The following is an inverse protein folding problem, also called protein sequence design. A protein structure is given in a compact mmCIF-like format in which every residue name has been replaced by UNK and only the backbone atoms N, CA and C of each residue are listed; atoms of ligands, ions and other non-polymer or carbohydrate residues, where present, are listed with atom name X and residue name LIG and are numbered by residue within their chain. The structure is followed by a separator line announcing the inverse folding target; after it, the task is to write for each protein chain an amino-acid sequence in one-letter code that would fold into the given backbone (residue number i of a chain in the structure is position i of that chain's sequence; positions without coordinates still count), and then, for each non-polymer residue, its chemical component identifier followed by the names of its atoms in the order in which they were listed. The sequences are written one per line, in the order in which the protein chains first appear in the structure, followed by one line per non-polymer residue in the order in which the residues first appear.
data_IF_828514394616
#
_entry.id   IF_828514394616
#
_cell.length_a   1.000
_cell.length_b   1.000
_cell.length_c   1.000
_cell.angle_alpha   90.00
_cell.angle_beta   90.00
_cell.angle_gamma   90.00
#
_symmetry.space_group_name_H-M   'P 1'
#
loop_
_entity.id
_entity.type
_entity.pdbx_description
1 polymer ?
#
# COMPACT_ATOMS: atom_id res chain seq x y z
N UNK A 1 1.89 -21.45 8.59
CA UNK A 1 3.63 -21.06 8.25
C UNK A 1 4.00 -22.76 8.44
N UNK A 2 5.45 -23.14 8.61
CA UNK A 2 6.23 -23.90 9.36
C UNK A 2 6.54 -24.11 10.71
N UNK A 3 7.27 -24.93 11.55
CA UNK A 3 7.41 -25.06 12.76
C UNK A 3 8.03 -23.73 13.56
N UNK A 4 9.20 -23.25 12.51
CA UNK A 4 9.68 -21.86 12.63
C UNK A 4 8.49 -20.67 13.01
N UNK A 5 7.49 -20.40 12.52
CA UNK A 5 6.40 -19.42 12.16
C UNK A 5 5.35 -19.80 12.93
N UNK A 6 4.70 -21.26 13.23
CA UNK A 6 3.62 -21.72 13.82
C UNK A 6 4.12 -21.36 15.52
N UNK A 7 2.67 -20.77 16.22
CA UNK A 7 2.83 -20.46 17.51
C UNK A 7 3.81 -19.55 17.93
N UNK A 8 4.82 -18.69 16.61
CA UNK A 8 5.70 -17.78 17.83
C UNK A 8 5.74 -16.94 17.08
N UNK A 9 4.61 -16.35 16.22
CA UNK A 9 4.59 -15.43 15.69
C UNK A 9 3.00 -14.74 15.58
N UNK A 10 2.76 -13.66 16.17
CA UNK A 10 1.25 -13.21 15.03
C UNK A 10 0.92 -13.86 13.69
N UNK A 11 -0.41 -13.78 13.72
CA UNK A 11 -1.38 -13.78 12.53
C UNK A 11 -1.12 -12.83 11.79
N UNK A 12 -0.64 -13.32 10.96
CA UNK A 12 -0.31 -11.89 9.67
C UNK A 12 -1.48 -11.39 8.86
N UNK A 13 -2.51 -11.98 8.39
CA UNK A 13 -3.81 -11.52 8.61
C UNK A 13 -4.05 -10.53 9.44
N UNK A 14 -4.04 -11.04 10.53
CA UNK A 14 -4.65 -9.94 11.79
C UNK A 14 -3.78 -8.40 11.89
N UNK A 15 -2.71 -8.99 11.75
CA UNK A 15 -1.67 -7.73 12.43
C UNK A 15 -0.46 -7.07 11.48
N UNK A 16 -0.51 -7.78 9.78
CA UNK A 16 0.23 -7.60 8.94
C UNK A 16 1.46 -6.75 9.50
N UNK A 17 1.98 -5.41 9.30
CA UNK A 17 2.79 -5.10 9.86
C UNK A 17 3.13 -4.90 11.24
N UNK A 18 2.61 -5.66 11.77
CA UNK A 18 3.53 -5.78 13.64
C UNK A 18 4.36 -6.49 13.47
N UNK A 19 6.01 -5.97 14.17
CA UNK A 19 7.12 -6.45 14.16
C UNK A 19 7.05 -7.95 14.48
N UNK A 20 6.39 -8.99 15.33
CA UNK A 20 6.37 -10.23 15.92
C UNK A 20 5.15 -10.88 14.47
N UNK A 21 5.25 -10.39 13.54
CA UNK A 21 4.54 -11.37 12.21
C UNK A 21 5.28 -12.39 11.93
N UNK A 22 4.89 -13.41 11.45
CA UNK A 22 5.92 -14.22 10.46
C UNK A 22 6.83 -13.79 9.31
N UNK A 23 6.72 -13.24 8.88
CA UNK A 23 7.44 -12.79 8.04
C UNK A 23 7.79 -11.30 7.74
N UNK A 24 8.92 -10.64 6.76
CA UNK A 24 9.38 -9.40 7.51
C UNK A 24 8.33 -8.73 5.90
N UNK A 25 7.89 -6.89 7.30
CA UNK A 25 7.48 -6.40 6.50
C UNK A 25 8.02 -4.67 6.52
N UNK A 26 7.70 -3.63 5.47
CA UNK A 26 8.33 -2.42 5.58
C UNK A 26 7.32 -2.05 6.67
N UNK A 27 8.19 -0.94 7.19
CA UNK A 27 7.50 -0.46 8.42
C UNK A 27 6.80 -1.12 9.66
N UNK A 28 7.81 -1.96 10.22
CA UNK A 28 7.40 -3.06 11.53
C UNK A 28 7.27 -2.19 12.19
N UNK A 29 5.77 -2.55 13.63
CA UNK A 29 5.41 -1.53 14.29
C UNK A 29 5.48 -2.80 15.61
N UNK A 30 6.15 -2.08 16.60
CA UNK A 30 6.34 -1.96 17.74
C UNK A 30 5.67 -2.34 18.90
N UNK A 31 3.93 -2.61 18.52
CA UNK A 31 2.74 -2.27 18.88
C UNK A 31 2.27 -2.90 20.48
N UNK A 32 1.63 -2.21 21.07
CA UNK A 32 0.96 -2.65 22.66
C UNK A 32 0.66 -3.98 22.67
N UNK A 33 0.13 -4.62 21.03
CA UNK A 33 0.10 -6.58 21.02
C UNK A 33 1.71 -6.86 21.75
N UNK A 34 2.61 -6.65 21.35
CA UNK A 34 3.95 -7.44 21.08
C UNK A 34 3.93 -6.96 23.02
N UNK A 35 4.07 -5.52 23.15
CA UNK A 35 4.56 -5.05 24.51
C UNK A 35 3.55 -5.85 25.69
N UNK A 36 2.52 -6.13 25.57
CA UNK A 36 1.69 -7.20 26.56
C UNK A 36 1.87 -8.34 26.22
N UNK A 37 2.17 -9.00 25.43
CA UNK A 37 2.97 -10.22 24.97
C UNK A 37 3.84 -10.76 26.02
N UNK A 38 5.39 -9.31 26.04
CA UNK A 38 6.25 -9.60 27.01
C UNK A 38 5.93 -9.77 28.71
N UNK A 39 5.07 -8.57 28.87
CA UNK A 39 4.95 -8.24 29.89
C UNK A 39 4.06 -9.56 30.71
N UNK A 40 2.87 -10.75 29.62
CA UNK A 40 2.43 -11.17 30.53
C UNK A 40 2.88 -12.81 30.79
N UNK A 41 4.64 -12.70 29.85
CA UNK A 41 5.16 -13.70 30.09
C UNK A 41 5.73 -13.71 31.38
N UNK A 42 5.85 -12.39 32.16
CA UNK A 42 6.69 -12.55 33.54
C UNK A 42 7.68 -12.10 33.30
N UNK A 43 8.88 -11.99 32.25
CA UNK A 43 9.70 -11.13 32.13
C UNK A 43 10.24 -9.69 32.04
N UNK A 44 9.19 -9.39 31.86
CA UNK A 44 9.11 -7.75 31.42
C UNK A 44 8.45 -7.18 32.03
N UNK A 45 8.62 -5.41 32.11
CA UNK A 45 7.18 -4.43 33.12
C UNK A 45 7.38 -3.53 31.37
N UNK A 46 6.38 -3.47 30.63
CA UNK A 46 6.39 -2.96 29.50
C UNK A 46 6.25 -1.34 30.01
N UNK A 47 7.14 -0.42 29.17
CA UNK A 47 6.28 1.15 28.98
C UNK A 47 5.67 1.37 27.26
N UNK A 48 4.27 0.96 27.85
CA UNK A 48 3.13 1.25 26.87
C UNK A 48 3.12 2.37 26.52
N UNK A 49 3.73 3.51 26.78
CA UNK A 49 3.84 5.08 26.42
C UNK A 49 4.68 4.93 25.36
N UNK A 50 5.50 4.47 24.49
CA UNK A 50 6.25 4.18 23.31
C UNK A 50 5.80 3.25 22.53
N UNK A 51 4.79 2.52 22.74
CA UNK A 51 4.10 1.74 21.96
C UNK A 51 4.10 2.61 20.84
N UNK A 52 3.80 2.39 19.54
CA UNK A 52 3.70 2.57 18.17
C UNK A 52 1.99 2.10 17.64
N UNK A 53 1.42 2.93 17.05
CA UNK A 53 -0.26 2.90 16.99
C UNK A 53 0.07 1.48 15.27
N UNK A 54 -0.49 0.39 16.17
CA UNK A 54 -0.87 -0.27 14.87
C UNK A 54 -2.42 -0.25 14.34
N UNK A 55 -2.47 0.58 12.80
CA UNK A 55 -3.56 0.99 12.71
C UNK A 55 -4.38 -0.30 11.70
N UNK A 56 -3.67 -1.09 10.90
CA UNK A 56 -4.38 -2.03 10.61
C UNK A 56 -5.24 -3.00 11.37
N UNK A 57 -6.07 -3.25 10.73
CA UNK A 57 -7.11 -3.66 11.61
C UNK A 57 -7.91 -2.95 13.22
N UNK A 58 -6.89 -2.01 13.08
CA UNK A 58 -7.94 -1.38 14.49
C UNK A 58 -9.24 -0.72 13.89
N UNK A 59 -10.06 -1.21 14.92
CA UNK A 59 -11.67 -0.69 15.02
C UNK A 59 -12.19 -1.37 14.03
N UNK A 60 -11.94 -2.60 13.14
CA UNK A 60 -12.41 -2.96 12.26
C UNK A 60 -13.59 -4.41 12.99
N UNK A 61 -13.53 -4.03 13.80
CA UNK A 61 -14.73 -5.33 14.71
C UNK A 61 -14.44 -6.83 14.85
N UNK A 62 -15.07 -7.38 15.35
CA UNK A 62 -14.98 -9.12 15.22
C UNK A 62 -15.36 -9.58 13.69
N UNK A 63 -15.85 -9.10 12.96
CA UNK A 63 -16.27 -9.30 11.81
C UNK A 63 -14.87 -9.39 11.55
N UNK A 64 -14.37 -8.28 11.55
CA UNK A 64 -13.02 -8.42 10.51
C UNK A 64 -12.01 -9.87 11.20
N UNK A 65 -11.90 -9.83 12.47
CA UNK A 65 -10.72 -10.54 13.32
C UNK A 65 -11.59 -12.03 12.97
N UNK A 66 -12.70 -12.52 12.86
CA UNK A 66 -13.47 -13.96 13.13
C UNK A 66 -13.42 -14.15 12.04
N UNK A 67 -13.17 -13.49 10.43
CA UNK A 67 -14.19 -14.02 9.30
C UNK A 67 -13.15 -13.98 8.45
N UNK A 68 -12.92 -14.59 7.17
CA UNK A 68 -12.71 -14.49 6.42
C UNK A 68 -12.23 -13.29 5.52
N UNK A 69 -10.98 -12.97 5.14
CA UNK A 69 -11.16 -11.65 4.39
C UNK A 69 -11.96 -11.95 3.07
N UNK A 70 -11.97 -12.92 2.40
CA UNK A 70 -12.92 -13.09 1.50
C UNK A 70 -14.47 -13.14 1.67
N UNK A 71 -14.97 -12.89 3.01
CA UNK A 71 -16.09 -12.72 3.79
C UNK A 71 -15.86 -11.15 3.71
N UNK A 72 -14.96 -10.57 4.58
CA UNK A 72 -15.14 -9.01 4.39
C UNK A 72 -14.99 -8.05 3.24
N UNK A 73 -13.81 -8.72 2.06
CA UNK A 73 -14.17 -8.16 1.10
C UNK A 73 -15.89 -8.11 0.25
N UNK A 74 -16.27 -9.20 0.20
CA UNK A 74 -17.65 -9.51 -0.47
C UNK A 74 -18.52 -8.29 0.23
N UNK A 75 -18.77 -8.28 1.51
CA UNK A 75 -19.81 -7.34 2.31
C UNK A 75 -19.59 -6.29 2.18
N UNK A 76 -18.20 -5.62 1.59
CA UNK A 76 -17.91 -4.57 2.01
C UNK A 76 -18.30 -4.05 0.39
N UNK A 77 -18.03 -5.22 -0.43
CA UNK A 77 -17.76 -4.05 -2.21
C UNK A 77 -19.44 -4.52 -2.33
N UNK A 78 -20.37 -5.23 -1.62
CA UNK A 78 -22.02 -5.47 -1.78
C UNK A 78 -22.45 -3.95 -1.20
N UNK A 79 -21.94 -2.96 -0.18
CA UNK A 79 -22.22 -2.01 -0.15
C UNK A 79 -21.57 -0.85 -0.76
N UNK A 80 -20.92 -1.00 -1.69
CA UNK A 80 -20.25 -0.33 -2.26
C UNK A 80 -18.81 0.63 -1.25
N UNK A 81 -18.67 -0.21 -0.20
CA UNK A 81 -17.72 0.45 0.25
C UNK A 81 -16.03 -0.37 -0.38
N UNK A 82 -15.14 0.66 0.23
CA UNK A 82 -13.47 -0.04 0.24
C UNK A 82 -13.29 -1.19 1.11
N UNK A 83 -12.92 -2.41 0.21
CA UNK A 83 -12.13 -3.26 0.67
C UNK A 83 -11.00 -3.43 1.38
N UNK A 84 -10.47 -2.63 1.90
CA UNK A 84 -9.67 -2.15 2.60
C UNK A 84 -10.02 -2.82 4.31
N UNK A 85 -8.93 -2.99 4.74
CA UNK A 85 -7.25 -2.83 4.25
C UNK A 85 -6.85 -4.12 3.35
N UNK A 86 -7.65 -4.78 2.85
CA UNK A 86 -7.27 -5.33 1.80
C UNK A 86 -8.02 -5.21 0.26
N UNK A 87 -7.49 -5.69 -0.87
CA UNK A 87 -7.71 -5.16 -1.86
C UNK A 87 -7.87 -6.14 -3.04
N UNK A 88 -8.21 -5.42 -4.39
CA UNK A 88 -9.23 -6.29 -5.42
C UNK A 88 -8.69 -6.09 -6.42
N UNK A 89 -7.44 -5.10 -6.74
CA UNK A 89 -7.10 -5.00 -7.98
C UNK A 89 -5.64 -6.00 -8.39
N UNK A 90 -5.73 -6.34 -9.31
CA UNK A 90 -4.62 -7.77 -10.22
C UNK A 90 -3.40 -6.77 -10.26
N UNK A 91 -2.48 -7.39 -9.44
CA UNK A 91 -1.26 -6.75 -9.70
C UNK A 91 -0.14 -7.12 -10.93
N UNK A 92 -0.57 -8.73 -11.34
CA UNK A 92 -0.09 -8.94 -12.92
C UNK A 92 -0.97 -10.29 -13.02
N UNK A 93 -0.93 -10.93 -14.42
CA UNK A 93 -2.25 -11.39 -14.94
C UNK A 93 -1.05 -12.83 -15.13
N UNK A 94 0.10 -13.37 -14.89
CA UNK A 94 1.07 -14.29 -15.22
C UNK A 94 2.34 -13.63 -16.39
N UNK A 95 1.31 -12.49 -17.06
CA UNK A 95 2.04 -12.23 -18.22
C UNK A 95 2.54 -10.99 -17.95
N UNK A 96 2.19 -10.07 -17.85
CA UNK A 96 1.90 -8.67 -17.71
C UNK A 96 1.81 -7.66 -16.17
N UNK A 97 2.54 -6.94 -15.81
CA UNK A 97 1.90 -5.99 -14.86
C UNK A 97 0.80 -5.33 -15.13
N UNK A 98 -0.26 -5.36 -14.12
CA UNK A 98 -1.14 -4.81 -14.10
C UNK A 98 -1.33 -3.77 -12.74
N UNK A 99 -0.35 -3.52 -12.09
CA UNK A 99 0.11 -3.41 -10.35
C UNK A 99 -0.17 -1.45 -11.05
N UNK A 100 -0.99 -0.60 -10.20
CA UNK A 100 -0.98 0.50 -9.86
C UNK A 100 -1.36 1.10 -8.48
N UNK A 101 -0.39 2.15 -8.63
CA UNK A 101 -0.55 2.56 -7.27
C UNK A 101 -1.92 3.13 -6.93
N UNK A 102 -1.61 2.97 -5.27
CA UNK A 102 -2.54 3.28 -4.27
C UNK A 102 -1.98 3.86 -2.82
N UNK A 103 -2.85 4.53 -2.05
CA UNK A 103 -2.12 5.12 -0.72
C UNK A 103 -2.21 4.21 0.50
N UNK A 104 -1.19 3.81 1.41
CA UNK A 104 -2.02 3.23 2.33
C UNK A 104 -3.00 3.33 3.02
N UNK A 105 -3.71 3.19 4.20
CA UNK A 105 -4.65 3.59 4.68
C UNK A 105 -4.17 4.85 5.96
N UNK A 106 -3.10 5.33 6.33
CA UNK A 106 -2.46 5.94 6.66
C UNK A 106 -1.90 7.62 5.58
N UNK A 107 -2.18 7.16 4.51
CA UNK A 107 -1.50 8.05 3.91
C UNK A 107 -0.15 8.44 3.50
N UNK A 108 0.72 7.60 4.20
CA UNK A 108 2.14 8.14 4.45
C UNK A 108 2.78 7.45 3.46
N UNK A 109 2.40 6.53 2.58
CA UNK A 109 2.94 5.65 1.97
C UNK A 109 2.46 5.28 0.09
N UNK A 110 3.24 4.96 -0.46
CA UNK A 110 2.44 4.38 -1.89
C UNK A 110 2.25 2.92 -1.89
N UNK A 111 1.71 2.10 -2.26
CA UNK A 111 1.42 0.71 -1.72
C UNK A 111 0.75 -0.12 -2.88
N UNK A 112 0.93 -1.64 -3.26
CA UNK A 112 0.45 -2.17 -4.89
C UNK A 112 -0.49 -3.15 -4.07
N UNK A 113 -1.55 -3.46 -4.30
CA UNK A 113 -2.01 -4.93 -3.65
C UNK A 113 -1.39 -5.66 -4.69
N UNK A 114 -1.44 -6.89 -3.46
CA UNK A 114 -0.37 -7.84 -3.79
C UNK A 114 -0.81 -8.78 -4.65
N UNK A 115 -2.10 -8.55 -4.93
CA UNK A 115 -3.42 -10.18 -5.88
C UNK A 115 -2.51 -10.35 -7.27
N UNK A 116 -2.19 -11.49 -6.70
CA UNK A 116 -1.59 -12.71 -8.21
C UNK A 116 -2.39 -14.15 -8.52
N UNK A 117 -1.96 -14.37 -9.75
CA UNK A 117 -2.06 -15.76 -9.78
C UNK A 117 -1.14 -16.63 -9.07
N UNK A 118 -1.35 -17.52 -8.70
CA UNK A 118 -0.72 -18.75 -8.30
C UNK A 118 -0.40 -19.71 -9.52
N UNK A 119 0.78 -20.85 -9.58
CA UNK A 119 0.41 -21.61 -10.22
C UNK A 119 -0.52 -23.12 -9.83
N UNK A 120 -0.74 -23.56 -8.70
CA UNK A 120 -1.50 -24.17 -7.91
C UNK A 120 -2.58 -23.89 -8.00
N UNK A 121 -3.72 -24.24 -7.77
CA UNK A 121 -5.39 -23.98 -7.36
C UNK A 121 -4.94 -23.63 -5.92
N UNK A 122 -5.92 -22.68 -5.32
CA UNK A 122 -5.19 -22.25 -3.87
C UNK A 122 -6.60 -23.74 -3.02
N UNK A 123 -6.44 -23.75 -1.93
CA UNK A 123 -7.13 -24.40 -1.00
C UNK A 123 -8.63 -23.82 -0.82
N UNK A 124 -9.49 -24.15 -0.75
CA UNK A 124 -10.77 -24.16 -0.81
C UNK A 124 -11.59 -22.90 0.27
N UNK A 125 -10.44 -22.86 1.66
CA UNK A 125 -10.42 -21.73 2.00
C UNK A 125 -9.97 -20.43 2.09
N UNK A 126 -8.73 -20.38 1.27
CA UNK A 126 -8.14 -19.41 0.59
C UNK A 126 -8.66 -18.80 -0.52
N UNK A 127 -10.19 -19.16 -0.79
CA UNK A 127 -10.38 -18.87 -2.04
C UNK A 127 -11.01 -17.82 -2.03
N UNK A 128 -10.40 -16.40 -1.64
CA UNK A 128 -11.26 -14.91 -1.18
C UNK A 128 -12.04 -14.46 -2.42
N UNK A 129 -12.68 -14.78 -3.42
CA UNK A 129 -13.17 -13.87 -4.46
C UNK A 129 -14.12 -15.17 -5.21
N UNK A 130 -15.75 -14.71 -5.69
CA UNK A 130 -16.57 -15.23 -6.21
C UNK A 130 -16.38 -14.47 -7.95
N UNK A 131 -15.73 -13.31 -7.38
CA UNK A 131 -15.77 -12.63 -9.17
C UNK A 131 -14.52 -11.60 -9.00
N UNK A 132 -13.68 -11.70 -10.19
CA UNK A 132 -12.41 -11.00 -10.27
C UNK A 132 -12.95 -9.98 -11.33
N UNK A 133 -12.32 -8.71 -11.42
CA UNK A 133 -12.70 -8.18 -12.38
C UNK A 133 -11.18 -8.56 -13.67
N UNK A 134 -11.86 -8.63 -15.27
CA UNK A 134 -10.85 -9.14 -16.36
C UNK A 134 -10.62 -10.83 -15.57
N UNK A 135 -10.80 -11.50 -15.25
CA UNK A 135 -10.66 -12.79 -14.62
C UNK A 135 -11.75 -13.65 -14.66
N UNK A 136 -11.46 -14.99 -15.75
CA UNK A 136 -12.53 -15.70 -16.13
C UNK A 136 -12.70 -16.48 -15.19
N UNK A 137 -14.58 -16.93 -14.95
CA UNK A 137 -14.70 -17.93 -13.30
C UNK A 137 -14.08 -19.23 -13.30
N UNK A 138 -13.44 -19.45 -13.70
CA UNK A 138 -12.86 -21.42 -13.55
C UNK A 138 -11.39 -20.84 -13.11
N UNK A 139 -10.59 -19.58 -13.67
CA UNK A 139 -9.59 -18.66 -12.94
C UNK A 139 -9.58 -18.25 -11.79
N UNK A 140 -10.53 -18.03 -11.34
CA UNK A 140 -10.65 -17.43 -10.00
C UNK A 140 -9.85 -18.18 -8.99
N UNK A 141 -9.74 -19.52 -9.03
CA UNK A 141 -9.71 -20.62 -7.96
C UNK A 141 -8.02 -20.36 -7.61
N UNK A 142 -7.62 -19.73 -8.87
CA UNK A 142 -5.66 -19.51 -9.20
C UNK A 142 -5.60 -18.39 -8.07
N UNK A 143 -6.30 -17.16 -8.06
CA UNK A 143 -5.99 -15.80 -6.98
C UNK A 143 -5.91 -15.61 -6.02
N UNK A 144 -4.96 -15.28 -5.57
CA UNK A 144 -5.06 -14.74 -4.13
C UNK A 144 -3.83 -13.95 -3.70
N UNK A 145 -3.72 -13.18 -2.57
CA UNK A 145 -2.38 -12.21 -2.09
C UNK A 145 -1.37 -13.60 -2.26
N UNK A 146 0.33 -12.95 -2.61
CA UNK A 146 1.21 -13.08 -2.59
C UNK A 146 2.05 -14.10 -1.10
N UNK A 147 1.36 -13.32 -0.09
CA UNK A 147 1.54 -13.53 0.81
C UNK A 147 1.08 -14.67 1.82
N UNK A 148 1.63 -15.69 1.59
CA UNK A 148 0.80 -17.04 2.59
C UNK A 148 0.35 -17.17 3.73
N UNK A 149 1.31 -16.36 4.09
CA UNK A 149 1.44 -16.27 5.92
C UNK A 149 0.09 -15.31 5.98
N UNK A 150 -0.56 -15.07 5.02
CA UNK A 150 -1.83 -13.75 5.48
C UNK A 150 -2.72 -14.63 4.92
N UNK A 151 -2.93 -15.90 5.14
CA UNK A 151 -4.60 -16.57 4.45
C UNK A 151 -4.69 -16.31 3.15
N UNK A 152 -3.69 -16.06 2.07
CA UNK A 152 -3.78 -15.62 0.85
C UNK A 152 -4.08 -14.30 0.20
N UNK A 153 -4.65 -13.88 1.62
CA UNK A 153 -5.93 -12.40 1.40
C UNK A 153 -4.61 -11.52 1.01
N UNK A 154 -5.40 -10.67 -0.20
CA UNK A 154 -4.74 -9.65 -0.73
C UNK A 154 -4.76 -8.67 0.01
N UNK A 155 -3.82 -7.92 0.04
CA UNK A 155 -3.95 -6.13 0.87
C UNK A 155 -2.64 -5.45 0.08
N UNK A 156 -2.50 -3.78 0.52
CA UNK A 156 -2.08 -3.02 -0.45
C UNK A 156 -0.99 -2.97 0.47
N UNK A 157 0.03 -3.26 -0.30
CA UNK A 157 1.72 -3.63 0.42
C UNK A 157 2.48 -2.77 -0.06
N UNK A 158 3.09 -1.75 1.17
CA UNK A 158 4.36 -1.40 0.54
C UNK A 158 5.46 -1.63 -0.38
N UNK A 159 6.08 -0.81 -0.87
CA UNK A 159 7.49 -1.75 -1.57
C UNK A 159 8.38 -1.00 -1.73
N UNK A 160 9.58 -1.85 -2.02
CA UNK A 160 10.98 -0.97 -2.16
C UNK A 160 10.90 -1.12 -3.72
N UNK A 161 11.86 0.29 -3.99
CA UNK A 161 12.17 0.27 -5.49
C UNK A 161 13.66 -0.40 -5.94
N UNK A 162 13.95 -1.49 -6.79
CA UNK A 162 15.44 -1.88 -6.88
C UNK A 162 16.25 -1.16 -7.90
N UNK A 163 16.75 -0.09 -7.22
CA UNK A 163 17.72 0.63 -7.77
C UNK A 163 18.67 -0.48 -8.88
N UNK A 164 18.51 -0.65 -9.76
CA UNK A 164 19.65 -1.67 -10.85
C UNK A 164 20.77 -0.89 -11.17
N UNK A 165 21.93 -1.01 -10.13
CA UNK A 165 23.21 0.02 -10.84
C UNK A 165 23.99 0.64 -9.55
N UNK A 166 23.25 0.43 -8.29
CA UNK A 166 23.50 1.07 -7.25
C UNK A 166 24.43 0.04 -6.86
N UNK A 167 25.98 -0.07 -5.97
CA UNK A 167 26.94 0.19 -5.75
C UNK A 167 26.94 0.15 -4.24
N UNK A 168 26.58 1.52 -4.07
CA UNK A 168 25.95 2.19 -2.54
C UNK A 168 24.77 1.89 -1.71
N UNK A 169 24.25 0.63 -2.16
CA UNK A 169 23.16 -0.13 -1.22
C UNK A 169 22.25 0.45 -1.01
N UNK A 170 21.52 1.53 -1.33
CA UNK A 170 20.26 2.46 -1.31
C UNK A 170 19.49 1.81 -1.56
N UNK A 171 18.59 1.00 -0.70
CA UNK A 171 17.37 0.86 -1.27
C UNK A 171 15.93 1.95 -0.65
N UNK A 172 15.27 2.37 -1.88
CA UNK A 172 14.25 3.22 -1.51
C UNK A 172 13.26 2.77 -1.43
N UNK A 173 12.47 2.57 -0.22
CA UNK A 173 10.95 2.33 0.43
C UNK A 173 9.70 3.46 -0.08
N UNK A 174 8.83 3.32 -0.01
CA UNK A 174 7.68 3.83 -0.41
C UNK A 174 7.19 5.16 0.72
N UNK A 175 7.55 5.37 1.39
CA UNK A 175 7.26 6.48 1.98
C UNK A 175 7.23 7.84 1.72
N UNK A 176 6.31 8.60 1.60
CA UNK A 176 6.28 9.95 0.83
C UNK A 176 7.55 10.61 2.18
N UNK A 177 7.08 10.60 2.83
CA UNK A 177 8.32 11.63 3.79
C UNK A 177 10.05 11.19 3.79
N UNK A 178 10.21 10.53 3.13
CA UNK A 178 11.38 10.12 3.09
C UNK A 178 12.05 10.82 1.79
N UNK A 179 12.98 12.07 2.05
CA UNK A 179 13.54 12.50 0.80
C UNK A 179 13.97 11.81 -0.32
N UNK A 180 14.81 10.76 0.27
CA UNK A 180 15.47 10.04 -0.39
C UNK A 180 15.16 9.16 -1.13
N UNK A 181 13.17 9.14 -0.93
CA UNK A 181 12.51 8.45 -1.91
C UNK A 181 11.67 9.21 -3.23
N UNK A 182 12.59 10.56 -3.49
CA UNK A 182 11.97 11.26 -4.51
C UNK A 182 13.05 10.53 -5.93
N UNK A 183 12.95 10.61 -7.24
CA UNK A 183 13.79 10.88 -8.16
C UNK A 183 14.58 12.24 -8.07
N UNK A 184 15.84 12.31 -8.27
CA UNK A 184 16.58 13.36 -8.28
C UNK A 184 16.39 13.79 -9.48
N UNK A 185 16.30 15.72 -9.70
CA UNK A 185 16.13 16.48 -10.74
C UNK A 185 16.49 15.92 -11.79
N UNK A 186 16.40 16.17 -12.78
CA UNK A 186 16.92 15.62 -14.52
C UNK A 186 17.09 14.18 -14.52
N UNK A 187 17.09 12.89 -13.46
CA UNK A 187 16.81 11.77 -13.68
C UNK A 187 15.78 11.05 -13.77
N UNK A 188 16.52 9.55 -14.97
CA UNK A 188 15.10 8.98 -15.13
C UNK A 188 15.40 7.95 -14.19
N UNK A 189 13.83 6.86 -13.94
CA UNK A 189 14.09 5.90 -13.59
C UNK A 189 14.24 4.43 -14.39
N UNK A 190 15.56 4.11 -14.56
CA UNK A 190 15.94 3.12 -15.29
C UNK A 190 14.64 1.77 -15.32
N UNK A 191 13.98 1.43 -14.50
CA UNK A 191 13.13 0.45 -14.29
C UNK A 191 11.70 0.98 -15.24
N UNK A 192 11.18 2.00 -15.25
CA UNK A 192 10.01 2.97 -15.59
C UNK A 192 10.30 3.59 -17.02
N UNK A 193 11.82 3.87 -17.34
CA UNK A 193 12.20 5.16 -18.55
C UNK A 193 11.76 6.27 -18.29
N UNK A 194 11.26 6.85 -17.35
CA UNK A 194 10.61 7.72 -16.65
C UNK A 194 11.03 8.58 -15.78
N UNK A 195 10.81 9.78 -15.72
CA UNK A 195 11.43 10.86 -14.79
C UNK A 195 10.04 11.17 -13.98
N UNK A 196 10.08 12.53 -13.30
CA UNK A 196 9.39 12.53 -12.07
C UNK A 196 7.86 13.18 -12.85
N UNK A 197 7.22 12.40 -13.50
CA UNK A 197 6.27 12.47 -14.34
C UNK A 197 4.99 13.15 -14.34
N UNK A 198 4.34 12.48 -12.64
CA UNK A 198 3.21 13.00 -11.84
C UNK A 198 3.78 13.95 -11.39
N UNK A 199 4.52 14.57 -11.04
CA UNK A 199 5.09 15.93 -10.09
C UNK A 199 5.45 15.15 -8.98
N UNK A 200 5.55 14.39 -8.14
CA UNK A 200 5.59 13.70 -6.72
C UNK A 200 6.92 14.39 -6.31
N UNK A 201 5.99 14.87 -4.81
CA UNK A 201 7.52 15.68 -3.84
C UNK A 201 7.46 14.94 -2.66
N UNK A 202 8.70 14.07 -2.94
CA UNK A 202 8.89 13.50 -1.10
C UNK A 202 9.52 14.56 -0.20
N UNK A 203 9.32 13.88 1.26
CA UNK A 203 9.99 15.07 2.16
C UNK A 203 9.13 15.28 3.44
N UNK A 204 9.43 15.66 4.29
CA UNK A 204 8.69 16.58 5.30
C UNK A 204 7.50 17.05 5.09
N UNK A 205 6.15 16.64 5.22
CA UNK A 205 4.88 16.69 5.39
C UNK A 205 4.29 16.27 4.23
N UNK A 206 5.19 15.40 3.09
CA UNK A 206 4.43 14.63 2.18
C UNK A 206 3.59 13.45 2.60
N UNK A 207 2.67 13.51 1.78
CA UNK A 207 1.49 12.33 2.27
C UNK A 207 1.19 11.54 0.34
N UNK A 208 0.60 10.09 0.83
CA UNK A 208 0.08 9.90 -0.37
C UNK A 208 -1.80 10.04 -0.69
N UNK A 209 -1.58 10.86 -2.09
CA UNK A 209 -2.89 10.80 -2.36
C UNK A 209 -3.19 10.24 -3.96
N UNK A 210 -4.59 9.81 -3.39
CA UNK A 210 -5.02 8.96 -4.50
C UNK A 210 -5.21 9.97 -5.74
N UNK A 211 -4.74 9.87 -6.93
CA UNK A 211 -5.74 10.18 -8.48
C UNK A 211 -6.53 9.66 -8.66
N UNK A 212 -7.81 10.48 -8.92
CA UNK A 212 -9.31 10.17 -9.95
C UNK A 212 -8.74 9.99 -10.99
N UNK A 213 -7.72 10.77 -11.80
CA UNK A 213 -7.39 10.04 -13.34
C UNK A 213 -5.88 9.68 -13.49
N UNK A 214 -5.37 9.60 -14.33
CA UNK A 214 -3.83 9.30 -14.47
C UNK A 214 -3.71 9.95 -15.11
N UNK A 215 -2.45 10.70 -14.58
CA UNK A 215 -1.41 11.96 -15.57
C UNK A 215 -1.20 11.43 -16.87
N UNK A 216 -1.73 12.71 -17.46
CA UNK A 216 -0.94 12.64 -19.27
C UNK A 216 0.11 14.08 -19.66
N UNK A 217 1.67 12.94 -19.68
CA UNK A 217 2.39 14.26 -20.43
C UNK A 217 2.16 14.45 -21.82
N UNK A 218 2.25 15.60 -22.65
CA UNK A 218 1.75 16.25 -23.92
C UNK A 218 2.93 16.94 -24.35
N UNK A 219 3.82 16.21 -24.79
CA UNK A 219 5.13 17.25 -25.40
C UNK A 219 5.30 16.79 -27.04
N UNK A 220 4.79 17.96 -27.93
CA UNK A 220 4.70 18.35 -29.37
C UNK A 220 3.75 17.31 -29.23
N UNK A 221 4.02 16.36 -30.67
CA UNK A 221 2.81 15.40 -30.88
C UNK A 221 3.06 14.40 -30.66
N UNK A 222 3.43 14.07 -29.15
CA UNK A 222 3.57 12.74 -27.99
C UNK A 222 2.60 12.78 -27.20
N UNK A 223 1.77 11.78 -26.54
CA UNK A 223 0.98 12.29 -25.55
C UNK A 223 1.53 11.14 -24.93
N UNK A 224 1.40 11.10 -23.49
CA UNK A 224 1.78 9.76 -22.72
C UNK A 224 1.03 9.65 -21.80
N UNK A 225 -0.13 8.76 -21.40
CA UNK A 225 -0.56 8.47 -20.30
C UNK A 225 0.14 7.36 -19.38
N UNK A 226 -0.41 7.86 -17.89
CA UNK A 226 0.38 7.17 -16.94
C UNK A 226 -0.42 6.50 -16.51
N UNK A 227 -0.74 5.10 -17.01
CA UNK A 227 -2.17 4.51 -15.94
C UNK A 227 -1.54 3.64 -15.04
N UNK A 228 -0.51 3.30 -14.52
CA UNK A 228 -0.09 2.41 -13.28
C UNK A 228 0.10 3.59 -13.08
N UNK A 229 0.16 5.14 -12.54
CA UNK A 229 0.23 6.03 -11.35
C UNK A 229 -1.09 6.47 -11.11
N UNK A 230 -1.54 5.77 -10.28
CA UNK A 230 -3.04 6.45 -9.40
C UNK A 230 -3.34 6.51 -8.15
N UNK A 231 -1.71 6.87 -7.25
CA UNK A 231 -1.32 7.69 -6.39
C UNK A 231 0.03 7.73 -6.25
N UNK A 232 0.08 8.95 -5.61
CA UNK A 232 1.82 9.94 -5.48
C UNK A 232 2.20 10.99 -4.47
N UNK A 233 3.27 10.80 -4.40
CA UNK A 233 3.47 11.23 -2.82
C UNK A 233 3.19 13.18 -3.67
N UNK A 234 3.13 13.68 -2.58
CA UNK A 234 2.99 14.77 -2.62
C UNK A 234 2.65 16.20 -1.15
N UNK A 235 3.15 16.87 -1.51
CA UNK A 235 3.95 17.69 0.56
C UNK A 235 2.30 18.33 0.44
N UNK A 236 2.07 18.59 1.79
CA UNK A 236 0.60 18.95 2.34
C UNK A 236 1.02 20.16 2.92
N UNK A 237 0.82 21.16 3.05
CA UNK A 237 0.89 22.53 3.49
C UNK A 237 -0.10 23.43 3.90
N UNK A 238 -0.18 22.82 5.11
CA UNK A 238 -1.53 23.70 6.14
C UNK A 238 -1.42 24.97 6.01
N UNK A 239 -2.16 26.29 5.48
CA UNK A 239 -2.51 27.60 5.44
C UNK A 239 -3.26 28.28 6.14
N UNK A 240 -3.21 28.95 7.04
CA UNK A 240 -4.92 29.50 7.63
C UNK A 240 -6.38 28.97 7.73
N UNK A 241 -5.96 27.38 8.31
CA UNK A 241 -6.70 26.42 8.84
C UNK A 241 -7.36 25.85 7.13
N UNK A 242 -6.53 25.90 6.32
CA UNK A 242 -6.44 24.91 5.07
C UNK A 242 -5.44 24.43 4.11
N UNK A 243 -5.92 23.25 4.15
CA UNK A 243 -4.87 22.16 3.52
C UNK A 243 -4.67 22.87 2.10
N UNK A 244 -3.55 23.08 1.86
CA UNK A 244 -3.03 23.38 -0.02
C UNK A 244 -1.72 22.09 -0.22
N UNK A 245 -1.90 21.80 -1.24
CA UNK A 245 -1.04 20.66 -2.02
C UNK A 245 -0.13 21.27 -2.56
N UNK A 246 1.56 20.99 -2.13
CA UNK A 246 2.29 21.56 -3.28
C UNK A 246 3.09 20.07 -4.12
N UNK A 247 2.65 20.47 -5.22
CA UNK A 247 4.24 19.35 -6.00
C UNK A 247 5.24 19.94 -6.61
N UNK A 248 6.12 18.78 -7.32
CA UNK A 248 7.22 18.68 -7.74
C UNK A 248 7.74 20.01 -8.43
N UNK A 249 8.73 20.96 -8.45
CA UNK A 249 8.94 22.06 -8.93
C UNK A 249 7.69 22.59 -9.62
N UNK A 250 7.23 23.43 -8.23
CA UNK A 250 5.74 24.50 -8.01
C UNK A 250 5.84 25.13 -7.18
N UNK A 251 5.96 26.75 -7.57
CA UNK A 251 6.08 27.95 -6.79
C UNK A 251 4.26 27.59 -5.90
N UNK A 252 3.48 27.30 -7.09
CA UNK A 252 1.97 26.99 -6.53
C UNK A 252 1.11 26.06 -5.59
N UNK A 253 0.45 26.65 -4.92
CA UNK A 253 0.17 26.26 -3.90
C UNK A 253 -1.68 25.74 -4.56
N UNK A 254 -2.10 24.34 -4.59
CA UNK A 254 -3.71 24.00 -4.99
C UNK A 254 -4.23 23.83 -3.57
N UNK A 255 -5.08 24.80 -3.64
CA UNK A 255 -6.20 24.53 -1.96
C UNK A 255 -6.96 23.58 -2.45
N UNK A 256 -7.56 22.96 -1.26
CA UNK A 256 -7.89 21.90 -0.77
C UNK A 256 -9.34 22.61 0.13
N UNK A 257 -10.71 22.91 -0.26
CA UNK A 257 -11.62 23.34 0.11
C UNK A 257 -12.74 22.89 1.29
N UNK A 258 -12.82 20.88 0.49
CA UNK A 258 -13.82 20.95 1.14
C UNK A 258 -12.91 18.78 0.99
N UNK A 259 -13.35 17.59 1.90
CA UNK A 259 -12.79 16.86 1.79
C UNK A 259 -13.55 15.89 0.48
N UNK A 260 -12.56 15.21 -0.27
CA UNK A 260 -13.05 14.47 -1.89
C UNK A 260 -13.12 15.50 -2.52
N UNK A 261 -12.94 17.17 -2.76
CA UNK A 261 -13.01 17.85 -3.70
C UNK A 261 -12.04 17.55 -4.49
N UNK A 262 -12.09 17.40 -6.01
CA UNK A 262 -10.99 17.51 -7.20
C UNK A 262 -10.33 18.18 -7.33
N UNK A 263 -8.42 18.04 -7.55
CA UNK A 263 -8.29 19.15 -7.64
C UNK A 263 -7.29 19.05 -9.37
N UNK A 264 -7.15 20.05 -9.76
CA UNK A 264 -6.99 19.54 -11.01
C UNK A 264 -5.51 20.71 -11.33
N UNK A 265 -4.70 20.03 -11.55
CA UNK A 265 -3.15 20.18 -12.05
C UNK A 265 -2.81 20.23 -13.14
N UNK A 266 -2.36 21.54 -13.87
CA UNK A 266 -1.72 21.50 -15.16
C UNK A 266 -0.26 21.95 -14.75
N UNK A 267 0.57 21.43 -15.53
CA UNK A 267 2.31 22.41 -15.77
C UNK A 267 2.39 21.83 -17.60
#
# INVERSE_FOLDING_TARGET
GGDGTSLTHWEKRLFENEAMTGTHTQNPVYSRLTLALMEDSGWYKANYSVAEPLHWGNNLGCDFAMKSCGQWIKQRMERNESAAPFCTDIKHDGSKSLATTRCTDQRDSLALCNLVPHKKELPKQYRNFGKLKGVRKEGIKYYGGSVELADYCPYNQEFEWKTINDTSGGRRDSRCELIGNGLPDGEISEEYNEGNAILELYGHGSRCLDLGLSWTEKKCERSRTYSQFMAGCYQIVCLNGRVNIRVHNSTKLYPCYKSGQPIYIRK
#
